data_IF_477859629634
#
_entry.id   IF_477859629634
#
_cell.length_a   1.000
_cell.length_b   1.000
_cell.length_c   1.000
_cell.angle_alpha   90.00
_cell.angle_beta   90.00
_cell.angle_gamma   90.00
#
_symmetry.space_group_name_H-M   'P 1'
#
loop_
_entity.id
_entity.type
_entity.pdbx_description
1 polymer ?
#
# COMPACT_ATOMS: atom_id res chain seq x y z
N UNK A 1 -0.18 -32.55 -17.71
CA UNK A 1 -1.49 -31.37 -16.79
C UNK A 1 -1.21 -30.05 -16.97
N UNK A 2 -1.18 -28.79 -18.49
CA UNK A 2 -0.80 -28.23 -18.53
C UNK A 2 -1.74 -27.88 -20.24
N UNK A 3 -2.99 -27.77 -19.75
CA UNK A 3 -4.18 -26.76 -20.76
C UNK A 3 -5.21 -26.33 -19.81
N UNK A 4 -5.04 -25.35 -19.29
CA UNK A 4 -5.88 -24.43 -18.73
C UNK A 4 -5.60 -23.14 -18.52
N UNK A 5 -4.35 -22.61 -19.76
CA UNK A 5 -4.66 -20.82 -19.28
C UNK A 5 -4.19 -20.23 -20.53
N UNK A 6 -5.28 -19.72 -21.17
CA UNK A 6 -4.69 -18.80 -22.84
C UNK A 6 -6.07 -18.42 -23.49
N UNK A 7 -7.31 -17.77 -23.11
CA UNK A 7 -8.15 -17.05 -23.67
C UNK A 7 -8.09 -15.74 -22.99
N UNK A 8 -6.51 -15.32 -23.15
CA UNK A 8 -6.40 -14.20 -23.83
C UNK A 8 -6.75 -13.48 -25.17
N UNK A 9 -7.81 -13.13 -25.16
CA UNK A 9 -8.82 -12.33 -26.35
C UNK A 9 -7.62 -11.43 -26.54
N UNK A 10 -6.88 -11.82 -27.94
CA UNK A 10 -6.10 -10.89 -28.67
C UNK A 10 -7.00 -9.89 -29.48
N UNK A 11 -7.37 -8.77 -28.65
CA UNK A 11 -8.12 -7.57 -29.66
C UNK A 11 -6.77 -7.33 -30.23
N UNK A 12 -7.21 -6.72 -31.36
CA UNK A 12 -6.28 -6.35 -32.77
C UNK A 12 -5.80 -4.63 -32.42
N UNK A 13 -4.89 -3.63 -32.57
CA UNK A 13 -4.93 -2.71 -32.85
C UNK A 13 -5.74 -2.01 -33.34
N UNK A 14 -6.43 -2.30 -34.63
CA UNK A 14 -7.57 -1.57 -35.22
C UNK A 14 -9.29 -2.21 -34.69
N UNK A 15 -9.36 -2.84 -33.91
CA UNK A 15 -10.44 -2.91 -33.12
C UNK A 15 -10.21 -2.08 -31.74
N UNK A 16 -9.40 -1.17 -31.46
CA UNK A 16 -9.14 -0.66 -30.63
C UNK A 16 -9.15 1.30 -30.74
N UNK A 17 -9.65 1.01 -32.10
CA UNK A 17 -9.39 2.89 -32.51
C UNK A 17 -11.26 2.83 -32.60
N UNK A 18 -11.93 3.74 -32.06
CA UNK A 18 -12.57 4.24 -31.90
C UNK A 18 -14.05 4.22 -30.89
N UNK A 19 -13.51 4.13 -29.86
CA UNK A 19 -14.29 4.00 -28.65
C UNK A 19 -14.53 5.90 -28.37
N UNK A 20 -15.76 5.85 -28.51
CA UNK A 20 -16.03 7.56 -28.65
C UNK A 20 -16.97 7.55 -27.08
N UNK A 21 -16.38 8.81 -26.11
CA UNK A 21 -16.75 8.87 -25.17
C UNK A 21 -18.37 10.00 -25.31
N UNK A 22 -18.68 10.02 -26.45
CA UNK A 22 -19.51 10.99 -26.75
C UNK A 22 -20.79 10.19 -27.18
N UNK A 23 -20.46 9.15 -27.08
CA UNK A 23 -21.35 8.10 -27.64
C UNK A 23 -21.73 6.41 -26.69
N UNK A 24 -20.50 6.89 -25.49
CA UNK A 24 -20.55 5.99 -24.43
C UNK A 24 -20.88 4.83 -24.43
N UNK A 25 -21.90 4.17 -23.91
CA UNK A 25 -22.33 2.23 -24.10
C UNK A 25 -22.19 1.92 -24.92
N UNK A 26 -22.91 2.74 -25.60
CA UNK A 26 -23.47 2.33 -27.18
C UNK A 26 -22.23 2.28 -28.19
N UNK A 27 -21.68 2.93 -28.26
CA UNK A 27 -20.31 2.44 -28.81
C UNK A 27 -19.05 1.77 -28.21
N UNK A 28 -18.89 1.13 -27.20
CA UNK A 28 -18.78 0.39 -26.56
C UNK A 28 -18.86 -1.31 -26.89
N UNK A 29 -20.01 -1.61 -27.37
CA UNK A 29 -20.44 -2.63 -27.59
C UNK A 29 -20.91 -3.62 -26.54
N UNK A 30 -21.07 -4.70 -26.80
CA UNK A 30 -21.09 -6.01 -25.79
C UNK A 30 -20.23 -6.15 -25.02
N UNK A 31 -19.25 -5.20 -24.74
CA UNK A 31 -17.70 -5.57 -23.65
C UNK A 31 -18.26 -5.05 -22.36
N UNK A 32 -19.12 -3.92 -22.80
CA UNK A 32 -19.39 -3.21 -21.51
C UNK A 32 -20.83 -3.78 -20.56
N UNK A 33 -21.39 -4.71 -20.95
CA UNK A 33 -22.14 -5.27 -20.39
C UNK A 33 -22.28 -6.20 -19.17
N UNK A 34 -23.34 -6.23 -18.21
CA UNK A 34 -22.91 -6.61 -16.59
C UNK A 34 -22.99 -5.75 -15.83
N UNK A 35 -23.02 -6.93 -14.29
CA UNK A 35 -22.87 -6.53 -12.81
C UNK A 35 -21.47 -5.81 -12.54
N UNK A 36 -22.14 -5.09 -11.57
CA UNK A 36 -20.66 -4.23 -10.91
C UNK A 36 -20.10 -3.37 -12.11
N UNK A 37 -20.92 -2.70 -13.02
CA UNK A 37 -19.86 -1.73 -13.90
C UNK A 37 -19.44 -0.28 -13.20
N UNK A 38 -18.57 0.44 -13.37
CA UNK A 38 -18.42 1.50 -12.92
C UNK A 38 -18.01 2.52 -13.89
N UNK A 39 -18.26 3.85 -13.78
CA UNK A 39 -18.15 4.65 -12.42
C UNK A 39 -19.62 4.21 -11.76
N UNK A 40 -19.50 5.27 -10.45
CA UNK A 40 -21.21 4.83 -10.01
C UNK A 40 -21.27 6.14 -9.20
N UNK A 41 -22.67 6.40 -8.88
CA UNK A 41 -22.82 7.61 -7.86
C UNK A 41 -22.34 7.12 -6.26
N UNK A 42 -21.87 8.13 -5.38
CA UNK A 42 -21.65 7.91 -4.67
C UNK A 42 -22.67 8.36 -3.19
N UNK A 43 -23.69 7.47 -2.69
CA UNK A 43 -24.36 7.76 -2.18
C UNK A 43 -24.12 7.41 -0.46
N UNK A 44 -23.37 8.62 -0.22
CA UNK A 44 -22.91 8.50 1.51
C UNK A 44 -23.94 7.54 2.52
N UNK A 45 -25.36 7.90 2.43
CA UNK A 45 -26.39 7.59 3.57
C UNK A 45 -26.19 6.37 2.98
N UNK A 46 -25.93 5.79 2.02
CA UNK A 46 -25.96 3.86 2.00
C UNK A 46 -24.70 3.01 2.17
N UNK A 47 -23.57 3.90 2.70
CA UNK A 47 -22.98 3.41 3.28
C UNK A 47 -22.87 2.54 4.29
N UNK A 48 -21.85 1.48 4.70
CA UNK A 48 -22.19 0.75 6.00
C UNK A 48 -20.30 0.63 5.87
N UNK A 49 -20.39 0.55 7.35
CA UNK A 49 -18.76 0.91 8.11
C UNK A 49 -18.52 -0.80 7.56
N UNK A 50 -16.69 -0.22 6.65
CA UNK A 50 -15.79 -1.20 6.44
C UNK A 50 -15.61 -2.23 7.30
N UNK A 51 -15.09 -3.44 6.86
CA UNK A 51 -14.33 -4.49 7.98
C UNK A 51 -12.94 -5.06 7.53
N UNK A 52 -12.46 -4.11 7.18
CA UNK A 52 -11.23 -3.81 6.77
C UNK A 52 -10.32 -2.38 6.83
N UNK A 53 -9.15 -2.37 7.01
CA UNK A 53 -8.18 -1.48 6.79
C UNK A 53 -7.68 -1.31 5.38
N UNK A 54 -7.15 0.11 5.02
CA UNK A 54 -6.98 0.29 3.82
C UNK A 54 -5.53 1.39 4.21
N UNK A 55 -3.90 0.70 4.32
CA UNK A 55 -3.03 1.51 4.45
C UNK A 55 -2.13 2.14 3.27
N UNK A 56 -1.82 3.49 3.46
CA UNK A 56 -1.27 4.01 2.40
C UNK A 56 0.06 4.25 3.08
N UNK A 57 0.78 4.20 2.10
CA UNK A 57 2.79 4.72 1.79
C UNK A 57 2.79 4.81 0.82
N UNK A 58 3.36 6.26 0.59
CA UNK A 58 3.66 6.97 -0.75
C UNK A 58 4.82 8.07 0.03
N UNK A 59 6.10 7.64 -0.87
CA UNK A 59 7.02 8.86 -1.37
C UNK A 59 7.09 9.78 -2.02
N UNK A 60 7.12 11.15 -1.74
CA UNK A 60 7.00 12.48 -2.60
C UNK A 60 7.17 11.57 -4.15
N UNK A 61 6.35 12.14 -5.02
CA UNK A 61 6.37 12.05 -6.30
C UNK A 61 7.42 12.50 -6.89
N UNK A 62 8.26 12.65 -7.88
CA UNK A 62 8.80 12.85 -8.50
C UNK A 62 8.82 12.73 -9.96
N UNK A 63 9.33 13.64 -11.10
CA UNK A 63 8.44 13.71 -12.43
C UNK A 63 9.84 12.30 -12.80
N UNK A 64 10.88 12.66 -12.11
CA UNK A 64 12.04 11.30 -12.49
C UNK A 64 11.71 9.99 -12.14
N UNK A 65 10.61 10.05 -11.60
CA UNK A 65 9.82 8.34 -11.24
C UNK A 65 8.75 8.30 -12.20
N UNK A 66 8.33 9.08 -13.34
CA UNK A 66 8.04 9.02 -14.34
C UNK A 66 8.62 7.84 -15.94
N UNK A 67 7.64 7.07 -15.95
CA UNK A 67 8.56 5.97 -17.64
C UNK A 67 7.56 6.89 -18.45
N UNK A 68 6.44 6.95 -18.59
CA UNK A 68 5.60 7.94 -19.99
C UNK A 68 4.52 8.40 -18.97
N UNK A 69 4.06 9.76 -20.03
CA UNK A 69 3.12 10.76 -19.72
C UNK A 69 2.54 11.15 -20.93
N UNK A 70 1.23 10.71 -20.95
CA UNK A 70 0.67 11.35 -22.21
C UNK A 70 -1.06 11.14 -22.47
N UNK A 71 -1.48 11.64 -23.33
CA UNK A 71 -2.93 11.14 -23.99
C UNK A 71 -2.96 9.53 -24.57
N UNK A 72 -3.38 8.41 -23.60
CA UNK A 72 -3.18 7.24 -24.56
C UNK A 72 -4.61 7.34 -25.67
N UNK A 73 -4.11 6.11 -26.23
CA UNK A 73 -5.15 5.97 -27.52
C UNK A 73 -6.87 5.40 -27.23
N UNK A 74 -7.00 5.58 -26.38
CA UNK A 74 -7.93 5.55 -25.59
C UNK A 74 -8.50 6.76 -25.60
N UNK A 75 -8.14 7.49 -25.35
CA UNK A 75 -8.49 9.19 -24.93
C UNK A 75 -8.36 9.37 -23.46
N UNK A 76 -7.90 8.60 -22.57
CA UNK A 76 -7.12 9.02 -21.32
C UNK A 76 -5.76 9.30 -21.27
N UNK A 77 -5.54 10.82 -20.59
CA UNK A 77 -4.71 11.10 -20.14
C UNK A 77 -4.27 10.45 -18.68
N UNK A 78 -2.67 9.70 -19.15
CA UNK A 78 -1.85 9.15 -18.06
C UNK A 78 -0.70 9.35 -17.91
N UNK A 79 -0.53 9.40 -16.65
CA UNK A 79 0.91 8.86 -16.22
C UNK A 79 1.76 7.49 -15.82
N UNK A 80 2.13 6.95 -15.92
CA UNK A 80 3.10 5.61 -15.46
C UNK A 80 4.02 5.50 -15.17
N UNK A 81 4.27 4.89 -13.81
CA UNK A 81 5.66 4.70 -13.56
C UNK A 81 6.36 3.44 -13.71
N UNK A 82 7.46 4.01 -13.30
CA UNK A 82 8.97 3.09 -13.70
C UNK A 82 8.77 1.67 -12.66
N UNK A 83 8.58 0.64 -13.41
CA UNK A 83 8.43 -0.68 -12.59
C UNK A 83 9.66 -0.77 -11.79
N UNK A 84 9.41 -1.89 -10.88
CA UNK A 84 10.56 -2.17 -10.03
C UNK A 84 10.82 -1.30 -8.49
N UNK A 85 10.50 0.04 -8.46
CA UNK A 85 10.63 1.31 -8.07
C UNK A 85 9.84 1.66 -7.61
N UNK A 86 8.30 1.05 -6.75
CA UNK A 86 7.11 1.45 -6.73
C UNK A 86 7.32 2.97 -5.70
N UNK A 87 6.42 4.06 -6.46
CA UNK A 87 6.88 5.33 -5.56
C UNK A 87 5.57 5.39 -4.20
N UNK A 88 4.49 4.26 -4.31
CA UNK A 88 3.43 4.95 -3.80
C UNK A 88 2.61 2.82 -3.36
N UNK A 89 2.93 2.30 -2.11
CA UNK A 89 2.10 1.33 -2.07
C UNK A 89 0.73 1.50 -1.31
N UNK A 90 -0.27 0.32 -1.30
CA UNK A 90 -1.71 0.34 -0.44
C UNK A 90 -1.66 -0.66 -0.66
N UNK A 91 -2.09 -1.29 1.52
CA UNK A 91 -2.14 -2.35 1.69
C UNK A 91 -3.99 -2.28 2.27
N UNK A 92 -4.17 -3.92 1.84
CA UNK A 92 -6.39 -3.58 2.31
C UNK A 92 -6.02 -4.89 2.88
N UNK A 93 -6.72 -5.28 4.20
CA UNK A 93 -6.82 -6.00 4.99
C UNK A 93 -7.36 -6.10 6.66
N UNK A 94 -8.12 -7.19 7.18
CA UNK A 94 -8.67 -7.32 8.29
C UNK A 94 -7.92 -7.72 9.57
N UNK A 95 -6.85 -7.52 9.19
CA UNK A 95 -5.89 -7.94 10.14
C UNK A 95 -4.22 -8.59 10.24
N UNK A 96 -3.90 -8.70 11.02
CA UNK A 96 -2.69 -9.15 11.20
C UNK A 96 -2.45 -10.57 10.31
N UNK A 97 -1.38 -10.25 9.29
CA UNK A 97 -1.02 -11.39 8.08
C UNK A 97 -2.41 -11.14 6.84
N UNK A 98 -3.03 -10.30 7.28
CA UNK A 98 -4.66 -10.51 6.26
C UNK A 98 -4.17 -9.27 4.81
N UNK A 99 -2.90 -8.49 4.63
CA UNK A 99 -2.84 -7.05 3.93
C UNK A 99 -2.63 -8.27 2.22
N UNK A 100 -3.45 -8.01 1.31
CA UNK A 100 -2.98 -7.70 0.21
C UNK A 100 -2.43 -6.44 -0.16
N UNK A 101 -1.07 -6.65 -0.92
CA UNK A 101 -0.02 -5.29 -1.00
C UNK A 101 -0.66 -4.76 -2.61
N UNK A 102 -0.70 -3.49 -3.50
CA UNK A 102 -1.00 -3.39 -4.52
C UNK A 102 0.64 -1.95 -4.41
N UNK A 103 1.26 -1.74 -5.75
CA UNK A 103 1.92 -0.63 -6.00
C UNK A 103 1.23 0.02 -6.97
N UNK A 104 1.42 1.22 -6.72
CA UNK A 104 0.74 2.53 -7.81
C UNK A 104 1.79 2.58 -8.93
N UNK A 105 0.67 2.41 -9.88
CA UNK A 105 1.29 1.77 -11.07
C UNK A 105 0.96 3.27 -12.34
N UNK A 106 -0.15 3.62 -12.17
CA UNK A 106 -0.27 5.06 -13.15
C UNK A 106 -1.43 5.90 -12.22
N UNK A 107 -1.37 7.08 -12.76
CA UNK A 107 -2.65 8.09 -12.42
C UNK A 107 -3.15 8.31 -13.74
N UNK A 108 -4.13 8.63 -13.59
CA UNK A 108 -5.54 8.75 -14.73
C UNK A 108 -6.04 10.18 -14.25
N UNK A 109 -6.74 11.13 -15.31
CA UNK A 109 -7.34 12.37 -15.29
C UNK A 109 -8.61 12.54 -15.88
N UNK A 110 -9.37 12.81 -15.59
CA UNK A 110 -10.78 12.61 -16.05
C UNK A 110 -11.74 14.21 -15.61
N UNK A 111 -12.33 14.45 -17.23
CA UNK A 111 -12.86 15.50 -16.78
C UNK A 111 -14.01 15.60 -17.66
N UNK A 112 -15.27 15.94 -17.01
CA UNK A 112 -15.52 15.84 -15.27
C UNK A 112 -15.54 14.54 -14.74
N UNK A 113 -15.46 14.56 -13.66
CA UNK A 113 -15.53 13.10 -12.73
C UNK A 113 -16.27 12.34 -13.18
N UNK A 114 -15.71 11.05 -13.09
CA UNK A 114 -16.25 10.12 -13.71
C UNK A 114 -17.42 9.52 -12.66
N UNK A 115 -16.91 8.93 -11.32
CA UNK A 115 -17.93 8.86 -10.47
C UNK A 115 -18.55 10.40 -10.08
N UNK A 116 -19.89 10.20 -9.40
CA UNK A 116 -20.25 11.36 -8.76
C UNK A 116 -20.66 11.01 -7.52
N UNK A 117 -21.07 12.39 -6.55
CA UNK A 117 -21.14 12.44 -5.02
C UNK A 117 -22.25 12.92 -5.04
N UNK A 118 -23.51 12.23 -4.52
CA UNK A 118 -24.94 12.80 -4.15
C UNK A 118 -25.50 12.96 -5.75
N UNK A 119 -25.35 12.70 -7.12
CA UNK A 119 -25.50 13.08 -8.04
C UNK A 119 -24.80 14.05 -8.74
N UNK A 120 -23.88 14.61 -7.48
CA UNK A 120 -23.06 16.10 -8.51
C UNK A 120 -21.79 15.13 -9.05
N UNK A 121 -21.69 16.06 -10.14
CA UNK A 121 -20.22 15.70 -10.76
C UNK A 121 -19.51 16.72 -10.83
N UNK A 122 -17.77 16.48 -10.49
CA UNK A 122 -17.02 17.52 -10.48
C UNK A 122 -16.25 18.16 -11.05
N UNK A 123 -15.21 18.97 -11.25
CA UNK A 123 -14.60 19.25 -12.27
C UNK A 123 -13.07 18.56 -12.73
N UNK A 124 -13.26 17.75 -12.56
CA UNK A 124 -11.88 16.32 -12.21
C UNK A 124 -12.14 15.35 -11.19
N UNK A 125 -11.74 14.29 -12.02
CA UNK A 125 -11.28 13.26 -11.19
C UNK A 125 -10.07 12.51 -11.65
N UNK A 126 -9.51 12.48 -10.69
CA UNK A 126 -7.72 12.33 -10.11
C UNK A 126 -7.88 10.23 -10.07
N UNK A 127 -8.14 9.43 -10.85
CA UNK A 127 -7.83 7.97 -10.55
C UNK A 127 -5.90 7.69 -10.41
N UNK A 128 -5.64 7.19 -9.20
CA UNK A 128 -4.82 6.11 -9.04
C UNK A 128 -4.68 5.48 -8.64
N UNK A 129 -4.43 4.18 -9.77
CA UNK A 129 -4.55 2.42 -10.35
C UNK A 129 -2.91 2.14 -9.70
N UNK A 130 -3.35 0.90 -8.70
CA UNK A 130 -2.62 0.11 -8.18
C UNK A 130 -2.67 -1.07 -8.84
N UNK A 131 -1.80 -1.73 -9.29
CA UNK A 131 -1.61 -3.19 -9.45
C UNK A 131 -1.32 -4.22 -8.08
N UNK A 132 -1.75 -5.39 -8.15
CA UNK A 132 -1.51 -6.49 -6.93
C UNK A 132 0.16 -6.91 -7.17
N UNK A 133 0.79 -6.16 -5.96
CA UNK A 133 2.15 -6.69 -6.07
C UNK A 133 3.01 -8.14 -6.24
N UNK A 134 2.13 -9.24 -6.40
CA UNK A 134 2.87 -10.42 -6.71
C UNK A 134 3.23 -10.86 -7.75
N UNK A 135 3.34 -9.91 -8.55
CA UNK A 135 3.89 -9.89 -9.91
C UNK A 135 5.57 -9.39 -9.44
N UNK A 136 5.75 -8.82 -8.62
CA UNK A 136 6.86 -7.70 -8.43
C UNK A 136 7.61 -8.86 -7.40
N UNK A 137 6.74 -10.29 -6.47
CA UNK A 137 7.21 -11.27 -5.83
C UNK A 137 7.53 -12.26 -6.48
N UNK A 138 7.19 -12.72 -8.14
CA UNK A 138 7.54 -13.64 -8.73
C UNK A 138 8.87 -13.48 -9.12
N UNK A 139 8.88 -12.01 -9.52
CA UNK A 139 10.48 -11.97 -10.06
C UNK A 139 11.29 -11.96 -9.03
N UNK A 140 10.99 -11.90 -8.03
CA UNK A 140 12.07 -12.07 -6.51
C UNK A 140 12.44 -13.34 -6.38
N UNK A 141 11.23 -14.05 -6.61
CA UNK A 141 11.20 -15.62 -6.28
C UNK A 141 12.15 -16.13 -7.25
N UNK A 142 11.53 -15.43 -8.55
CA UNK A 142 12.41 -16.39 -9.41
C UNK A 142 13.68 -16.16 -9.38
N UNK A 143 14.42 -14.70 -9.06
CA UNK A 143 15.78 -14.07 -8.64
C UNK A 143 16.35 -14.96 -7.32
N UNK A 144 15.96 -15.79 -6.17
CA UNK A 144 16.23 -16.44 -5.35
C UNK A 144 15.96 -17.91 -5.46
N UNK A 145 15.04 -18.15 -6.34
CA UNK A 145 15.31 -20.03 -7.28
C UNK A 145 16.61 -19.97 -8.20
N UNK A 146 16.69 -18.96 -8.59
CA UNK A 146 18.10 -18.76 -9.75
C UNK A 146 19.13 -18.96 -8.83
N UNK A 147 19.50 -18.05 -7.63
CA UNK A 147 20.30 -17.98 -6.62
C UNK A 147 21.22 -19.74 -5.95
N UNK A 148 19.86 -20.07 -5.28
CA UNK A 148 19.78 -21.62 -5.06
C UNK A 148 19.99 -22.39 -6.08
N UNK A 149 19.94 -22.21 -7.25
CA UNK A 149 20.32 -23.34 -8.14
C UNK A 149 21.52 -22.98 -8.44
N UNK A 150 22.42 -22.16 -8.88
CA UNK A 150 23.52 -21.99 -8.53
C UNK A 150 24.55 -22.48 -7.52
N UNK A 151 23.96 -22.36 -5.94
CA UNK A 151 24.45 -23.01 -5.27
C UNK A 151 24.67 -24.69 -5.05
N UNK A 152 23.33 -25.18 -5.61
CA UNK A 152 23.58 -26.48 -5.37
C UNK A 152 24.53 -26.75 -6.76
N UNK A 153 24.70 -25.91 -8.01
CA UNK A 153 25.74 -26.82 -9.09
C UNK A 153 27.00 -26.74 -8.54
N UNK A 154 27.05 -25.60 -8.11
CA UNK A 154 28.64 -25.30 -6.87
C UNK A 154 29.30 -26.73 -6.04
N UNK A 155 27.72 -26.85 -5.17
CA UNK A 155 27.45 -27.98 -4.56
C UNK A 155 28.26 -29.33 -5.07
N UNK A 156 27.39 -30.01 -6.26
CA UNK A 156 27.26 -30.80 -6.93
C UNK A 156 28.63 -30.85 -7.28
N UNK A 157 29.62 -29.91 -8.13
CA UNK A 157 30.97 -29.88 -8.36
C UNK A 157 31.87 -30.03 -7.51
N UNK A 158 31.55 -29.93 -6.26
CA UNK A 158 32.34 -30.39 -4.76
C UNK A 158 32.46 -31.46 -4.72
N UNK A 159 31.32 -32.49 -4.62
CA UNK A 159 31.07 -33.45 -4.53
C UNK A 159 31.98 -34.45 -6.01
N UNK A 160 31.51 -34.09 -7.10
CA UNK A 160 32.57 -34.85 -8.04
C UNK A 160 34.21 -34.45 -7.36
N UNK A 161 34.36 -33.84 -6.84
CA UNK A 161 35.53 -33.53 -6.82
C UNK A 161 36.10 -34.44 -5.88
N UNK A 162 35.45 -34.52 -4.62
CA UNK A 162 35.52 -35.63 -3.72
C UNK A 162 35.29 -36.98 -3.50
N UNK A 163 34.37 -37.57 -4.59
CA UNK A 163 34.35 -38.67 -5.03
C UNK A 163 36.10 -38.63 -5.95
N UNK A 164 36.41 -38.09 -6.73
CA UNK A 164 37.50 -38.40 -7.67
C UNK A 164 39.10 -37.93 -6.45
N UNK A 165 38.68 -37.35 -5.22
CA UNK A 165 39.49 -37.34 -4.44
C UNK A 165 39.32 -38.93 -3.67
N UNK A 166 38.48 -39.39 -2.90
CA UNK A 166 38.41 -40.27 -2.86
C UNK A 166 38.75 -41.92 -3.63
N UNK A 167 38.27 -41.70 -4.91
CA UNK A 167 38.44 -42.48 -5.84
C UNK A 167 40.27 -42.87 -6.59
N UNK A 168 40.93 -41.66 -6.29
CA UNK A 168 42.48 -41.46 -6.38
C UNK A 168 43.01 -42.05 -5.00
N UNK A 169 42.27 -42.14 -3.79
CA UNK A 169 43.10 -42.11 -2.56
C UNK A 169 42.87 -43.75 -2.83
N UNK A 170 41.70 -44.48 -3.06
CA UNK A 170 41.27 -46.09 -3.22
C UNK A 170 42.56 -46.62 -4.00
N UNK A 171 42.82 -46.01 -5.28
CA UNK A 171 44.02 -46.61 -6.46
C UNK A 171 44.83 -46.74 -5.61
N UNK A 172 45.48 -45.48 -5.08
CA UNK A 172 46.85 -45.88 -4.42
C UNK A 172 46.68 -46.27 -3.57
N UNK A 173 45.92 -46.60 -2.03
CA UNK A 173 46.27 -47.48 -1.20
C UNK A 173 46.06 -49.13 -1.66
N UNK A 174 45.61 -49.29 -3.26
CA UNK A 174 45.36 -50.49 -3.49
C UNK A 174 46.81 -50.69 -4.50
N UNK A 175 47.70 -50.05 -4.66
CA UNK A 175 48.84 -50.26 -4.91
C UNK A 175 48.94 -49.86 -6.94
N UNK A 176 47.39 -49.40 -7.02
CA UNK A 176 47.63 -49.19 -8.73
C UNK A 176 48.25 -48.02 -8.96
N UNK A 177 48.14 -47.03 -8.84
CA UNK A 177 48.60 -46.00 -8.64
C UNK A 177 50.15 -44.87 -7.33
N UNK A 178 50.70 -46.02 -7.06
CA UNK A 178 51.94 -45.71 -6.02
C UNK A 178 52.95 -44.45 -6.32
N UNK A 179 53.03 -43.35 -5.74
CA UNK A 179 54.80 -42.84 -6.31
C UNK A 179 56.03 -43.49 -6.03
N UNK A 180 55.77 -44.47 -4.73
CA UNK A 180 56.57 -44.92 -4.08
C UNK A 180 57.57 -46.63 -4.68
N UNK A 181 57.37 -46.37 -6.14
CA UNK A 181 57.91 -47.84 -6.77
C UNK A 181 59.34 -47.69 -7.37
N UNK A 182 59.86 -47.47 -5.60
CA UNK A 182 61.45 -46.82 -5.93
C UNK A 182 62.28 -47.54 -4.58
N UNK A 183 63.41 -47.99 -4.84
CA UNK A 183 64.23 -48.81 -3.61
C UNK A 183 64.67 -47.61 -2.69
N UNK A 184 63.59 -47.91 -1.57
CA UNK A 184 63.96 -46.47 -0.21
C UNK A 184 64.37 -47.38 0.74
N UNK A 185 65.10 -46.82 1.43
CA UNK A 185 65.58 -47.45 2.62
C UNK A 185 64.15 -47.39 3.80
N UNK A 186 64.20 -49.19 4.02
CA UNK A 186 62.64 -49.76 4.61
C UNK A 186 62.34 -48.76 6.14
N UNK A 187 62.57 -47.81 6.47
CA UNK A 187 62.29 -46.92 7.26
C UNK A 187 61.63 -45.19 6.27
N UNK A 188 62.18 -44.59 5.64
CA UNK A 188 61.67 -43.44 4.41
C UNK A 188 60.70 -43.57 4.18
N UNK A 189 60.41 -44.52 2.89
CA UNK A 189 59.40 -44.58 2.57
C UNK A 189 58.01 -45.11 3.27
N UNK A 190 57.99 -45.50 3.97
CA UNK A 190 56.77 -45.67 5.18
C UNK A 190 56.11 -44.37 6.02
N UNK A 191 57.49 -43.56 6.44
CA UNK A 191 56.79 -42.01 6.79
C UNK A 191 56.48 -41.75 5.53
N UNK A 192 57.06 -41.30 4.69
CA UNK A 192 56.81 -40.47 3.54
C UNK A 192 55.17 -41.16 3.03
N UNK A 193 54.98 -42.02 3.07
CA UNK A 193 53.57 -42.84 2.62
C UNK A 193 52.28 -42.80 3.80
N UNK A 194 52.78 -42.31 5.19
CA UNK A 194 51.77 -41.74 6.55
C UNK A 194 51.55 -40.52 5.89
N UNK A 195 52.53 -39.86 5.66
CA UNK A 195 52.15 -38.09 5.63
C UNK A 195 51.27 -37.49 4.62
N UNK A 196 51.47 -38.81 3.21
CA UNK A 196 51.08 -38.68 2.12
C UNK A 196 49.43 -38.92 2.22
N UNK A 197 49.02 -40.23 3.39
CA UNK A 197 48.23 -40.62 3.27
C UNK A 197 47.11 -39.74 4.54
N UNK A 198 47.74 -39.17 5.64
CA UNK A 198 47.39 -37.84 6.10
C UNK A 198 46.97 -36.39 5.61
N UNK A 199 47.64 -36.42 4.34
CA UNK A 199 47.57 -34.93 3.74
C UNK A 199 46.42 -35.32 3.15
N UNK A 200 45.87 -36.48 2.39
CA UNK A 200 44.91 -36.97 1.76
C UNK A 200 43.34 -37.06 2.77
N UNK A 201 43.69 -37.78 3.70
CA UNK A 201 42.36 -37.46 4.65
C UNK A 201 42.37 -36.50 5.00
N UNK A 202 43.09 -34.91 5.52
CA UNK A 202 42.86 -33.72 6.11
C UNK A 202 42.32 -32.63 4.70
N UNK A 203 42.70 -33.17 3.72
CA UNK A 203 41.86 -33.33 2.20
C UNK A 203 40.30 -33.42 2.42
N UNK A 204 39.80 -34.52 2.21
CA UNK A 204 38.65 -35.41 2.27
C UNK A 204 37.98 -34.42 3.49
N UNK A 205 38.58 -34.46 4.83
CA UNK A 205 38.43 -33.56 6.30
C UNK A 205 37.82 -32.19 5.76
N UNK A 206 38.92 -31.42 4.99
CA UNK A 206 38.55 -30.02 5.12
C UNK A 206 36.97 -30.30 3.88
N UNK A 207 36.80 -30.34 2.81
CA UNK A 207 36.32 -30.89 1.27
C UNK A 207 34.73 -31.25 2.06
N UNK A 208 34.86 -32.37 2.65
CA UNK A 208 33.05 -32.79 3.73
C UNK A 208 33.10 -31.93 4.91
N UNK A 209 33.86 -30.73 5.38
CA UNK A 209 33.56 -29.84 6.11
C UNK A 209 32.46 -28.72 5.53
N UNK A 210 33.31 -28.33 4.36
CA UNK A 210 32.82 -27.34 3.65
C UNK A 210 31.73 -28.11 2.75
N UNK A 211 31.43 -28.80 2.26
CA UNK A 211 29.93 -29.38 1.76
C UNK A 211 29.02 -29.65 2.90
N UNK A 212 29.53 -29.99 4.00
CA UNK A 212 28.26 -29.90 4.54
C UNK A 212 27.95 -28.70 5.43
N UNK A 213 28.65 -27.50 5.68
CA UNK A 213 28.03 -26.54 5.51
C UNK A 213 27.53 -25.64 4.60
N UNK A 214 27.55 -26.07 3.21
CA UNK A 214 27.39 -25.87 1.88
C UNK A 214 25.55 -26.54 2.21
N UNK A 215 25.69 -27.62 2.67
CA UNK A 215 24.09 -27.96 2.49
C UNK A 215 23.70 -27.95 3.65
N UNK A 216 23.87 -27.15 4.60
CA UNK A 216 23.21 -26.74 5.89
C UNK A 216 22.58 -25.29 5.15
N UNK A 217 23.49 -24.78 4.47
CA UNK A 217 22.67 -23.27 3.86
C UNK A 217 21.69 -23.47 2.75
N UNK A 218 22.30 -24.24 1.72
CA UNK A 218 21.03 -24.60 0.72
C UNK A 218 19.94 -25.19 1.22
N UNK A 219 19.93 -25.91 2.13
CA UNK A 219 18.76 -26.71 3.11
C UNK A 219 18.09 -25.29 3.47
N UNK A 220 18.61 -24.26 4.59
CA UNK A 220 18.07 -23.04 4.95
C UNK A 220 17.51 -21.94 4.07
N UNK A 221 18.28 -21.95 3.14
CA UNK A 221 17.52 -20.89 2.30
C UNK A 221 16.41 -21.93 1.50
N UNK A 222 16.42 -23.26 0.88
CA UNK A 222 15.20 -23.61 0.17
C UNK A 222 14.03 -23.97 1.03
N UNK A 223 14.11 -23.87 2.31
CA UNK A 223 13.02 -23.90 3.65
C UNK A 223 12.35 -22.49 3.49
N UNK A 224 13.10 -21.40 3.22
CA UNK A 224 13.15 -19.88 3.32
C UNK A 224 12.24 -19.97 1.97
N UNK A 225 12.25 -20.05 1.03
CA UNK A 225 11.71 -20.26 0.01
C UNK A 225 10.48 -21.05 -0.34
N UNK A 226 10.62 -22.02 0.05
CA UNK A 226 9.49 -22.75 0.75
C UNK A 226 8.25 -21.85 1.19
N UNK A 227 8.45 -21.32 2.11
CA UNK A 227 7.47 -20.89 2.87
C UNK A 227 7.34 -19.75 2.06
N UNK A 228 8.08 -18.46 1.61
CA UNK A 228 7.92 -17.43 0.66
C UNK A 228 6.66 -17.93 -0.25
N UNK A 229 7.06 -18.76 -1.07
CA UNK A 229 6.17 -19.34 -2.21
C UNK A 229 5.07 -19.92 -1.73
N UNK A 230 4.94 -20.86 -0.55
CA UNK A 230 3.68 -21.10 0.15
C UNK A 230 3.04 -20.26 0.33
N UNK A 231 3.57 -18.75 1.02
CA UNK A 231 2.85 -17.41 1.72
C UNK A 231 2.03 -17.11 0.62
N UNK A 232 2.97 -17.05 -0.94
CA UNK A 232 2.18 -16.71 -2.51
C UNK A 232 1.22 -16.78 -2.63
N UNK A 233 1.23 -18.21 -2.59
CA UNK A 233 0.58 -19.26 -3.04
C UNK A 233 -0.80 -18.21 -2.02
N UNK A 234 -0.55 -18.68 -1.27
CA UNK A 234 -1.75 -18.49 0.14
C UNK A 234 -2.57 -17.00 -0.12
N UNK A 235 -1.95 -15.80 0.04
CA UNK A 235 -2.68 -14.37 -0.51
C UNK A 235 -2.97 -14.71 -1.82
N UNK A 236 -2.63 -15.38 -3.20
CA UNK A 236 -3.48 -15.69 -4.53
C UNK A 236 -4.44 -15.93 -4.10
N UNK A 237 -4.86 -17.11 -2.85
CA UNK A 237 -6.45 -17.47 -3.12
C UNK A 237 -7.10 -16.13 -2.25
N UNK A 238 -6.95 -15.36 -1.98
CA UNK A 238 -7.80 -14.38 -1.45
C UNK A 238 -8.34 -13.62 -2.56
N UNK A 239 -9.88 -13.53 -2.07
CA UNK A 239 -10.58 -12.86 -2.74
C UNK A 239 -10.09 -11.67 -4.46
N UNK A 240 -9.33 -10.69 -3.38
CA UNK A 240 -9.11 -9.41 -3.81
C UNK A 240 -7.66 -9.68 -4.25
N UNK A 241 -6.99 -10.13 -4.31
CA UNK A 241 -5.56 -10.93 -4.45
C UNK A 241 -5.07 -10.44 -6.30
N UNK A 242 -5.60 -10.65 -7.53
CA UNK A 242 -6.01 -10.44 -8.33
C UNK A 242 -6.75 -8.94 -9.25
N UNK A 243 -7.28 -8.32 -7.91
CA UNK A 243 -7.87 -7.04 -8.08
C UNK A 243 -7.07 -6.18 -8.67
N UNK A 244 -7.16 -4.77 -9.22
CA UNK A 244 -6.70 -3.71 -8.95
C UNK A 244 -7.58 -2.95 -8.38
N UNK A 245 -6.54 -2.01 -7.69
CA UNK A 245 -7.21 -1.06 -6.38
C UNK A 245 -7.18 0.39 -7.47
N UNK A 246 -7.82 1.26 -7.20
CA UNK A 246 -8.66 2.97 -7.91
C UNK A 246 -8.39 3.78 -6.59
N UNK A 247 -7.78 4.40 -6.41
CA UNK A 247 -7.93 5.95 -5.37
C UNK A 247 -8.83 6.77 -6.26
N UNK A 248 -9.63 7.38 -5.85
CA UNK A 248 -10.79 8.24 -6.75
C UNK A 248 -10.56 9.76 -5.89
N UNK A 249 -10.10 10.69 -6.36
CA UNK A 249 -10.26 12.23 -5.63
C UNK A 249 -10.90 13.01 -6.71
N UNK A 250 -12.30 13.53 -6.23
CA UNK A 250 -12.86 14.69 -6.92
C UNK A 250 -12.08 15.85 -6.62
N UNK A 251 -12.10 16.75 -7.71
CA UNK A 251 -11.50 18.08 -7.72
C UNK A 251 -12.41 19.15 -8.47
N UNK A 252 -12.46 20.02 -7.33
CA UNK A 252 -13.77 21.28 -7.32
C UNK A 252 -12.89 22.42 -7.71
N UNK A 253 -13.42 23.58 -8.71
CA UNK A 253 -13.11 25.15 -9.09
C UNK A 253 -13.25 25.65 -7.90
N UNK A 254 -11.80 26.42 -7.44
CA UNK A 254 -11.95 27.11 -6.12
C UNK A 254 -11.27 28.61 -6.63
N UNK A 255 -11.81 29.62 -6.12
CA UNK A 255 -11.01 31.08 -7.07
C UNK A 255 -10.14 31.21 -6.05
N UNK A 256 -8.92 31.73 -6.17
CA UNK A 256 -7.53 32.20 -5.76
C UNK A 256 -7.71 32.80 -4.20
N UNK A 257 -8.83 33.56 -3.97
CA UNK A 257 -9.41 34.48 -2.64
C UNK A 257 -9.68 33.48 -1.74
N UNK A 258 -9.90 32.59 -1.88
CA UNK A 258 -11.09 31.38 -1.16
C UNK A 258 -9.58 30.04 -0.84
N UNK A 259 -8.83 29.86 -1.76
CA UNK A 259 -7.63 29.02 -1.30
C UNK A 259 -6.77 29.39 -0.46
N UNK A 260 -6.81 30.70 0.08
CA UNK A 260 -5.64 31.39 1.28
C UNK A 260 -6.68 30.51 2.63
N UNK A 261 -7.65 30.18 2.33
CA UNK A 261 -8.41 29.65 3.39
C UNK A 261 -8.90 28.31 3.71
N UNK A 262 -8.50 27.98 2.58
CA UNK A 262 -8.98 26.54 1.85
C UNK A 262 -7.44 26.00 1.59
N UNK A 263 -6.63 25.39 2.93
CA UNK A 263 -5.10 24.92 2.45
C UNK A 263 -5.02 23.83 1.12
N UNK A 264 -4.69 25.00 0.31
CA UNK A 264 -4.43 24.78 -1.76
C UNK A 264 -3.63 23.27 -1.80
N UNK A 265 -3.66 22.40 -0.94
CA UNK A 265 -2.48 21.13 -1.77
C UNK A 265 -3.08 20.36 -3.00
N UNK A 266 -4.60 20.38 -3.06
CA UNK A 266 -4.58 19.85 -4.45
C UNK A 266 -4.08 20.20 -5.76
N UNK A 267 -3.94 21.90 -5.30
CA UNK A 267 -3.15 22.46 -6.80
C UNK A 267 -1.97 22.49 -7.13
N UNK A 268 -1.13 21.69 -6.14
CA UNK A 268 0.06 21.57 -5.97
C UNK A 268 -0.06 19.76 -6.70
N UNK A 269 -1.29 19.16 -6.29
CA UNK A 269 -1.19 17.74 -7.30
C UNK A 269 -1.51 18.31 -9.08
N UNK A 270 -2.25 19.59 -9.06
CA UNK A 270 -3.14 19.39 -10.10
C UNK A 270 -1.83 19.86 -11.38
N UNK A 271 -0.81 20.94 -10.77
CA UNK A 271 0.27 21.54 -11.02
C UNK A 271 1.00 20.42 -11.76
N UNK A 272 1.54 19.21 -10.63
CA UNK A 272 2.23 18.18 -10.69
C UNK A 272 1.90 17.51 -11.78
N UNK A 273 0.44 17.11 -11.85
CA UNK A 273 0.05 16.07 -13.13
C UNK A 273 0.01 17.02 -14.18
N UNK A 274 0.10 18.36 -14.55
CA UNK A 274 0.02 19.49 -15.66
C UNK A 274 1.31 19.01 -16.13
N UNK A 275 2.37 19.08 -15.56
CA UNK A 275 4.17 19.29 -15.80
C UNK A 275 4.50 17.76 -15.92
N UNK A 276 4.10 16.69 -15.28
CA UNK A 276 4.19 15.56 -15.72
C UNK A 276 3.78 14.82 -17.10
N UNK A 277 2.33 15.59 -17.44
CA UNK A 277 1.51 15.57 -18.48
C UNK A 277 2.63 16.21 -19.79
N UNK A 278 2.85 16.95 -19.68
CA UNK A 278 3.67 17.91 -20.78
C UNK A 278 4.92 17.60 -21.17
N UNK A 279 5.61 16.30 -20.52
CA UNK A 279 6.94 16.01 -20.39
C UNK A 279 7.68 16.94 -20.23
N UNK A 280 7.65 17.64 -18.89
CA UNK A 280 8.50 18.74 -18.93
C UNK A 280 9.44 17.73 -18.07
N UNK A 281 10.35 16.98 -18.21
CA UNK A 281 11.37 16.34 -17.39
C UNK A 281 13.01 17.30 -16.52
N UNK A 282 13.02 18.28 -17.15
CA UNK A 282 14.07 18.93 -16.78
C UNK A 282 13.71 20.13 -15.64
N UNK A 283 12.21 20.14 -15.67
CA UNK A 283 11.83 20.99 -14.92
C UNK A 283 12.65 20.70 -13.55
N UNK A 284 12.69 21.29 -12.47
CA UNK A 284 13.50 21.06 -11.10
C UNK A 284 12.09 21.45 -10.22
N UNK A 285 10.90 20.32 -10.73
CA UNK A 285 9.90 20.34 -9.81
C UNK A 285 9.84 20.14 -8.66
N UNK A 286 8.76 20.75 -8.02
CA UNK A 286 8.95 19.74 -6.04
C UNK A 286 8.12 18.28 -6.08
N UNK A 287 8.15 17.63 -5.55
CA UNK A 287 8.09 16.67 -5.43
C UNK A 287 6.79 16.87 -4.53
N UNK A 288 5.75 15.70 -5.28
CA UNK A 288 4.65 16.02 -4.86
C UNK A 288 4.05 14.93 -3.80
N UNK A 289 3.42 15.56 -2.57
CA UNK A 289 3.54 14.63 -1.49
C UNK A 289 1.77 14.42 -1.24
N UNK A 290 1.52 13.07 -1.92
CA UNK A 290 0.03 12.78 -2.12
C UNK A 290 -0.33 13.21 -0.52
N UNK A 291 0.13 12.91 1.08
CA UNK A 291 -0.49 12.81 1.86
C UNK A 291 -0.85 14.16 2.04
N UNK A 292 -0.41 15.25 2.14
CA UNK A 292 -0.44 16.39 2.25
C UNK A 292 -2.01 16.72 1.42
N UNK A 293 -1.93 16.03 0.16
CA UNK A 293 -3.30 15.78 -0.80
C UNK A 293 -4.91 15.23 -0.08
N UNK A 294 -4.79 14.37 0.12
CA UNK A 294 -5.58 13.18 0.81
C UNK A 294 -5.97 12.99 1.91
N UNK A 295 -4.95 13.77 3.04
CA UNK A 295 -5.12 13.55 4.16
C UNK A 295 -5.28 12.42 5.11
N UNK A 296 -5.14 12.19 6.39
CA UNK A 296 -5.65 11.12 7.27
C UNK A 296 -6.71 11.28 8.06
N UNK A 297 -7.24 9.97 8.25
CA UNK A 297 -8.79 9.88 8.61
C UNK A 297 -9.50 10.90 8.07
N UNK A 298 -9.23 10.27 6.70
CA UNK A 298 -10.93 11.21 5.90
C UNK A 298 -11.56 9.90 5.44
N UNK A 299 -12.62 10.07 5.29
CA UNK A 299 -13.27 8.81 4.59
C UNK A 299 -13.30 8.69 3.42
N UNK A 300 -13.17 6.77 2.66
CA UNK A 300 -13.15 6.49 1.32
C UNK A 300 -13.91 5.31 1.17
N UNK A 301 -14.84 5.65 0.47
CA UNK A 301 -16.15 4.97 -0.16
C UNK A 301 -15.61 4.06 -1.25
N UNK A 302 -15.68 2.66 -0.45
CA UNK A 302 -15.16 1.44 -1.35
C UNK A 302 -16.05 0.57 -1.86
N UNK A 303 -16.20 0.02 -2.97
CA UNK A 303 -16.81 -0.76 -3.58
C UNK A 303 -16.19 -1.59 -4.29
N UNK A 304 -17.05 -2.70 -4.74
CA UNK A 304 -16.55 -3.80 -6.07
C UNK A 304 -17.10 -3.49 -7.88
N UNK A 305 -16.12 -3.35 -8.48
CA UNK A 305 -16.52 -2.56 -9.53
C UNK A 305 -15.77 -2.94 -10.75
N UNK A 306 -15.55 -1.92 -11.64
CA UNK A 306 -15.07 -2.54 -13.23
C UNK A 306 -13.88 -1.23 -13.32
N UNK A 307 -13.25 -1.44 -14.80
CA UNK A 307 -12.19 -0.77 -15.43
C UNK A 307 -13.81 0.18 -16.21
N UNK A 308 -13.59 1.54 -16.05
CA UNK A 308 -14.88 2.57 -16.49
C UNK A 308 -14.48 2.50 -18.04
N UNK A 309 -14.11 1.58 -18.68
CA UNK A 309 -13.30 1.83 -20.35
C UNK A 309 -13.66 0.31 -20.63
N UNK A 310 -13.69 -0.21 -22.10
CA UNK A 310 -13.71 -1.28 -22.66
C UNK A 310 -12.37 -1.87 -22.35
N UNK A 311 -12.29 -3.27 -21.74
CA UNK A 311 -13.41 -4.37 -22.08
C UNK A 311 -13.82 -4.18 -20.84
N UNK A 312 -13.93 -3.38 -19.90
CA UNK A 312 -15.27 -3.15 -18.79
C UNK A 312 -14.90 -4.21 -18.02
N UNK A 313 -13.93 -4.79 -17.69
CA UNK A 313 -13.33 -5.80 -16.51
C UNK A 313 -13.87 -5.80 -15.31
N UNK A 314 -14.82 -6.62 -14.35
CA UNK A 314 -15.38 -6.61 -12.98
C UNK A 314 -14.42 -6.63 -12.37
N UNK A 315 -13.15 -6.37 -11.88
CA UNK A 315 -11.97 -6.95 -11.22
C UNK A 315 -11.12 -5.41 -10.59
N UNK A 316 -11.78 -4.43 -10.05
CA UNK A 316 -11.65 -3.15 -9.16
C UNK A 316 -11.99 -2.99 -7.76
N UNK A 317 -11.29 -2.60 -7.11
CA UNK A 317 -11.65 -2.19 -6.10
C UNK A 317 -11.45 -1.10 -5.67
N UNK A 318 -12.97 -0.26 -5.54
CA UNK A 318 -12.49 1.45 -5.43
C UNK A 318 -12.60 1.86 -4.29
N UNK A 319 -12.31 3.29 -3.89
CA UNK A 319 -11.68 3.57 -3.18
C UNK A 319 -11.95 5.25 -3.08
N UNK A 320 -13.33 5.89 -3.17
CA UNK A 320 -13.62 7.26 -3.87
C UNK A 320 -13.37 8.32 -2.13
N UNK A 321 -12.63 9.33 -3.00
CA UNK A 321 -12.84 10.22 -1.14
C UNK A 321 -13.91 10.74 -1.33
N UNK A 322 -13.78 10.92 -0.12
CA UNK A 322 -15.74 11.72 0.58
C UNK A 322 -15.84 13.13 0.62
N UNK A 323 -14.14 13.53 -0.07
CA UNK A 323 -14.22 14.52 0.49
C UNK A 323 -13.70 15.67 -0.50
N UNK A 324 -14.46 16.39 -1.69
CA UNK A 324 -13.73 16.87 -3.09
C UNK A 324 -12.94 17.97 -2.79
N UNK A 325 -11.65 17.93 -3.33
CA UNK A 325 -10.31 18.72 -2.89
C UNK A 325 -10.57 20.11 -4.00
N UNK A 326 -10.55 21.85 -3.26
CA UNK A 326 -10.10 22.32 -4.11
C UNK A 326 -9.15 22.90 -4.63
N UNK A 327 -9.17 22.92 -5.96
CA UNK A 327 -7.71 23.35 -6.92
C UNK A 327 -8.09 25.07 -7.63
N UNK A 328 -7.19 25.66 -7.79
CA UNK A 328 -7.01 26.57 -8.57
C UNK A 328 -7.50 26.75 -9.90
N UNK A 329 -8.62 27.53 -10.53
CA UNK A 329 -9.00 27.96 -11.58
C UNK A 329 -8.08 27.67 -13.04
N UNK A 330 -7.16 28.45 -12.90
CA UNK A 330 -6.23 28.63 -13.44
C UNK A 330 -5.15 27.23 -14.00
N UNK A 331 -4.61 27.12 -12.30
CA UNK A 331 -4.06 25.58 -12.78
C UNK A 331 -5.12 24.33 -13.16
N UNK A 332 -6.08 24.16 -13.07
CA UNK A 332 -7.16 23.42 -13.60
C UNK A 332 -7.26 23.90 -15.11
N UNK A 333 -7.48 25.29 -15.44
CA UNK A 333 -7.44 25.27 -17.05
C UNK A 333 -6.06 24.78 -17.51
N UNK A 334 -5.17 24.84 -17.15
CA UNK A 334 -3.77 24.14 -18.11
C UNK A 334 -3.71 23.30 -17.93
N UNK A 335 -4.11 22.41 -16.78
CA UNK A 335 -4.25 20.80 -17.15
C UNK A 335 -5.03 20.41 -18.38
N UNK A 336 -6.37 20.97 -18.20
CA UNK A 336 -7.44 20.69 -19.23
C UNK A 336 -6.69 20.75 -20.39
N UNK A 337 -5.89 22.33 -20.73
CA UNK A 337 -5.00 22.54 -21.91
C UNK A 337 -4.27 21.09 -22.20
N UNK A 338 -3.58 21.17 -21.44
CA UNK A 338 -2.12 19.74 -21.61
C UNK A 338 -2.68 18.61 -21.97
N UNK A 339 -4.23 18.10 -21.47
CA UNK A 339 -5.20 16.60 -21.50
C UNK A 339 -5.77 16.50 -22.94
N UNK A 340 -5.77 17.45 -23.18
CA UNK A 340 -6.72 17.94 -24.50
C UNK A 340 -8.47 17.78 -24.45
N UNK A 341 -8.35 18.31 -23.20
CA UNK A 341 -9.93 17.92 -22.21
C UNK A 341 -10.40 19.15 -22.66
N UNK A 342 -9.75 20.66 -22.36
CA UNK A 342 -10.26 21.67 -23.64
C UNK A 342 -11.49 21.62 -23.77
N UNK A 343 -12.84 22.30 -23.76
CA UNK A 343 -14.23 22.70 -24.98
C UNK A 343 -14.40 21.67 -25.51
N UNK A 344 -14.30 20.21 -25.10
CA UNK A 344 -14.63 18.83 -24.92
C UNK A 344 -16.00 18.84 -24.49
N UNK A 345 -17.37 19.20 -25.18
CA UNK A 345 -18.71 19.03 -24.31
C UNK A 345 -19.06 17.57 -23.60
N UNK A 346 -18.05 16.57 -23.60
CA UNK A 346 -18.78 15.54 -23.72
C UNK A 346 -17.94 14.94 -22.12
N UNK A 347 -16.04 15.42 -22.42
CA UNK A 347 -15.13 15.28 -21.53
C UNK A 347 -14.47 13.98 -22.04
N UNK A 348 -13.84 13.02 -21.22
CA UNK A 348 -13.43 11.99 -21.14
C UNK A 348 -14.49 11.03 -20.12
N UNK A 349 -15.27 11.15 -19.37
CA UNK A 349 -15.63 10.52 -18.76
C UNK A 349 -17.28 9.80 -19.01
N UNK A 350 -16.83 8.48 -18.22
CA UNK A 350 -18.26 7.27 -18.89
C UNK A 350 -19.36 7.42 -17.73
N UNK A 351 -20.48 7.16 -18.39
CA UNK A 351 -21.31 7.66 -17.70
C UNK A 351 -21.61 6.87 -16.54
N UNK A 352 -22.40 7.82 -15.60
CA UNK A 352 -22.73 6.59 -13.88
C UNK A 352 -23.26 5.34 -14.70
N UNK A 353 -22.87 4.26 -13.84
CA UNK A 353 -23.22 3.23 -14.06
C UNK A 353 -24.23 2.43 -12.67
N UNK A 354 -25.67 2.01 -12.83
CA UNK A 354 -26.52 1.24 -11.64
C UNK A 354 -25.96 0.41 -10.42
N UNK A 355 -25.97 1.19 -9.52
CA UNK A 355 -25.36 0.42 -8.36
C UNK A 355 -25.94 -0.45 -7.99
N UNK A 356 -27.14 -1.16 -8.12
CA UNK A 356 -27.51 -2.54 -8.14
C UNK A 356 -27.65 -3.18 -6.55
N UNK A 357 -28.88 -3.92 -6.73
CA UNK A 357 -29.20 -4.38 -5.27
C UNK A 357 -27.73 -5.65 -4.20
N UNK A 358 -26.92 -6.43 -5.83
CA UNK A 358 -25.75 -7.02 -4.88
C UNK A 358 -24.46 -6.45 -4.42
N UNK A 359 -24.44 -5.41 -4.74
CA UNK A 359 -23.40 -4.28 -4.09
C UNK A 359 -23.06 -4.07 -2.80
N UNK A 360 -22.31 -4.11 -2.12
CA UNK A 360 -22.05 -2.98 -0.81
C UNK A 360 -21.29 -1.95 -0.90
N UNK A 361 -21.28 -1.02 -0.53
CA UNK A 361 -21.01 0.43 -0.19
C UNK A 361 -20.44 0.11 1.13
N UNK A 362 -19.10 0.56 1.24
CA UNK A 362 -18.43 0.42 2.42
C UNK A 362 -17.63 1.58 2.92
N UNK A 363 -17.41 2.59 3.66
CA UNK A 363 -17.12 3.99 4.50
C UNK A 363 -15.77 2.82 5.30
N UNK A 364 -14.56 3.24 4.62
CA UNK A 364 -13.32 3.06 5.13
C UNK A 364 -12.42 4.27 5.61
N UNK A 365 -11.35 4.63 6.44
CA UNK A 365 -10.83 5.89 6.77
C UNK A 365 -9.02 5.57 5.98
N UNK A 366 -8.56 6.74 5.51
CA UNK A 366 -7.46 6.77 5.55
C UNK A 366 -6.45 6.65 6.04
N UNK A 367 -5.56 5.59 6.45
CA UNK A 367 -4.40 5.12 7.42
C UNK A 367 -2.93 5.68 6.84
N UNK A 368 -2.43 6.70 7.19
CA UNK A 368 -0.66 6.80 6.28
C UNK A 368 0.23 6.46 7.55
N UNK A 369 0.03 4.82 8.59
CA UNK A 369 0.89 4.84 9.03
C UNK A 369 1.77 3.97 8.20
N UNK A 370 3.11 4.12 8.26
CA UNK A 370 4.41 3.27 7.94
C UNK A 370 3.90 2.32 8.52
N UNK A 371 3.71 1.07 7.39
CA UNK A 371 3.42 -0.32 7.74
C UNK A 371 5.22 -1.11 7.54
N UNK A 372 5.24 -1.99 7.92
CA UNK A 372 6.64 -3.54 7.20
C UNK A 372 5.35 -3.82 6.35
N UNK A 373 6.31 -4.44 5.14
CA UNK A 373 5.68 -5.31 3.95
C UNK A 373 5.64 -6.52 5.26
N UNK A 374 4.33 -6.99 4.65
CA UNK A 374 3.38 -8.54 5.94
C UNK A 374 4.41 -9.36 5.50
N UNK A 375 5.11 -9.64 6.66
CA UNK A 375 5.67 -10.66 6.71
C UNK A 375 4.51 -12.08 6.67
N UNK A 376 5.42 -12.65 5.32
CA UNK A 376 3.82 -13.98 4.58
C UNK A 376 4.52 -15.27 5.46
N UNK A 377 4.09 -15.16 6.55
CA UNK A 377 3.73 -16.23 7.48
C UNK A 377 2.90 -16.91 7.16
N UNK A 378 3.03 -18.01 6.53
CA UNK A 378 1.56 -19.00 6.31
C UNK A 378 1.09 -19.27 7.79
N UNK A 379 -0.23 -19.16 7.48
CA UNK A 379 -1.05 -18.98 8.54
C UNK A 379 -1.21 -20.04 9.46
N UNK A 380 -0.13 -20.98 8.79
CA UNK A 380 0.16 -22.17 9.81
C UNK A 380 1.31 -22.33 10.34
N UNK A 381 2.25 -21.51 10.22
CA UNK A 381 3.80 -21.56 10.58
C UNK A 381 3.88 -20.97 12.12
N UNK A 382 3.10 -20.52 12.85
CA UNK A 382 2.83 -19.82 14.22
C UNK A 382 2.61 -20.92 14.88
N UNK A 383 3.50 -22.13 15.33
CA UNK A 383 3.37 -22.96 16.54
C UNK A 383 2.58 -22.09 17.67
N UNK A 384 1.56 -22.90 18.51
CA UNK A 384 0.81 -22.15 19.31
C UNK A 384 1.56 -22.26 20.35
N UNK A 385 2.93 -22.38 21.01
CA UNK A 385 3.67 -21.93 21.79
C UNK A 385 4.04 -20.45 21.26
N UNK A 386 4.61 -19.93 20.22
CA UNK A 386 4.93 -18.46 19.35
C UNK A 386 3.71 -17.79 19.50
N UNK A 387 2.61 -18.72 19.30
CA UNK A 387 1.56 -17.15 19.53
C UNK A 387 1.50 -16.75 20.94
N UNK A 388 1.41 -17.88 22.07
CA UNK A 388 1.45 -17.57 23.55
C UNK A 388 2.65 -17.22 23.97
N UNK A 389 3.43 -17.08 23.39
CA UNK A 389 5.13 -16.17 23.85
C UNK A 389 4.68 -14.64 23.45
N UNK A 390 4.41 -14.20 22.40
CA UNK A 390 4.03 -13.28 21.69
C UNK A 390 2.86 -12.22 22.57
N UNK A 391 1.57 -13.20 22.88
CA UNK A 391 1.03 -12.56 24.16
C UNK A 391 1.23 -12.18 25.06
N UNK A 392 2.23 -13.08 25.73
CA UNK A 392 2.42 -12.69 27.33
C UNK A 392 4.02 -11.79 27.18
N UNK A 393 4.48 -11.39 25.92
CA UNK A 393 5.11 -10.39 25.94
C UNK A 393 4.46 -9.20 25.65
N UNK A 394 3.32 -9.02 24.96
CA UNK A 394 2.63 -7.61 24.84
C UNK A 394 2.00 -7.96 26.47
N UNK A 395 1.46 -8.45 26.68
CA UNK A 395 0.49 -8.38 27.70
C UNK A 395 1.95 -8.17 29.78
N UNK A 396 2.89 -8.80 29.14
CA UNK A 396 3.99 -8.15 30.15
C UNK A 396 4.73 -6.67 30.00
N UNK A 397 4.35 -6.31 28.99
CA UNK A 397 4.57 -4.57 28.40
C UNK A 397 3.44 -3.88 28.44
N UNK A 398 2.48 -4.42 28.74
CA UNK A 398 0.89 -3.16 29.72
C UNK A 398 1.36 -3.40 30.65
N UNK A 399 1.81 -4.39 31.27
CA UNK A 399 1.54 -4.57 32.84
C UNK A 399 2.52 -4.12 33.35
N UNK A 400 3.77 -3.69 32.87
CA UNK A 400 4.96 -3.04 33.35
C UNK A 400 4.67 -1.60 33.42
N UNK A 401 4.39 -1.17 31.83
CA UNK A 401 3.81 0.04 31.87
C UNK A 401 2.26 0.92 32.75
N UNK A 402 1.68 -0.28 33.18
CA UNK A 402 0.30 0.04 34.15
C UNK A 402 1.03 -0.08 35.64
N UNK A 403 2.19 -0.66 35.95
CA UNK A 403 2.99 -0.64 36.60
C UNK A 403 4.02 0.61 37.43
N UNK A 404 4.41 0.77 36.40
CA UNK A 404 5.04 2.16 36.40
C UNK A 404 4.14 3.57 36.88
N UNK A 405 2.68 3.38 36.14
CA UNK A 405 1.61 4.44 36.47
C UNK A 405 1.07 4.59 37.83
N UNK A 406 1.17 3.11 38.52
CA UNK A 406 0.13 3.11 40.10
C UNK A 406 1.43 3.16 40.39
N UNK A 407 2.65 3.07 40.46
CA UNK A 407 3.90 3.55 41.83
C UNK A 407 4.53 5.00 41.49
N UNK A 408 3.99 5.89 40.10
CA UNK A 408 4.32 6.94 39.79
C UNK A 408 3.45 7.97 40.32
N UNK A 409 1.86 7.59 40.40
CA UNK A 409 1.00 8.69 40.11
C UNK A 409 0.90 8.89 41.32
N UNK A 410 1.19 8.02 42.93
CA UNK A 410 0.82 8.70 44.33
C UNK A 410 2.30 9.38 44.47
N UNK A 411 3.74 8.91 44.15
CA UNK A 411 4.74 9.78 44.21
C UNK A 411 4.40 11.23 43.53
N UNK A 412 3.88 11.17 42.41
CA UNK A 412 3.46 12.52 41.67
C UNK A 412 2.50 13.50 42.28
N UNK A 413 1.74 12.88 43.12
CA UNK A 413 0.51 13.31 44.18
C UNK A 413 1.34 14.34 45.42
N UNK A 414 2.42 13.33 45.91
CA UNK A 414 2.71 13.80 46.96
C UNK A 414 3.73 14.94 46.42
N UNK A 415 4.61 15.06 45.77
CA UNK A 415 5.41 15.90 45.08
C UNK A 415 4.45 17.22 44.81
N UNK A 416 3.69 17.02 43.96
CA UNK A 416 2.67 18.09 43.73
C UNK A 416 1.81 18.89 45.16
N UNK A 417 1.62 17.78 46.17
CA UNK A 417 1.06 18.46 47.28
C UNK A 417 2.15 19.03 48.17
N UNK A 418 3.36 18.39 48.26
CA UNK A 418 4.32 19.35 48.97
C UNK A 418 5.33 20.90 48.44
N UNK A 419 4.86 20.65 47.25
CA UNK A 419 4.99 22.17 46.64
C UNK A 419 3.76 23.30 46.81
N UNK A 420 2.49 22.53 47.39
CA UNK A 420 1.62 23.39 47.84
C UNK A 420 1.29 23.86 48.91
N UNK A 421 1.97 23.80 49.96
CA UNK A 421 2.33 24.15 51.33
C UNK A 421 3.12 25.07 51.23
N UNK A 422 3.22 25.59 50.85
CA UNK A 422 4.49 27.17 51.05
C UNK A 422 3.65 28.69 50.36
N UNK A 423 2.60 28.22 50.32
CA UNK A 423 1.36 30.03 49.71
C UNK A 423 0.41 30.16 50.82
N UNK A 424 0.37 30.28 51.88
CA UNK A 424 -0.29 31.21 52.92
C UNK A 424 0.64 31.69 53.98
N UNK A 425 0.84 33.27 53.97
CA UNK A 425 0.69 34.19 54.71
C UNK A 425 1.10 35.67 54.43
N UNK A 426 0.73 36.54 53.67
CA UNK A 426 0.42 38.05 54.07
C UNK A 426 -0.92 38.89 53.45
N UNK A 427 -1.54 38.52 54.31
CA UNK A 427 -3.07 39.29 53.91
C UNK A 427 -3.56 40.85 53.68
N UNK A 428 -4.28 40.75 53.21
CA UNK A 428 -5.62 41.86 53.44
C UNK A 428 -6.65 41.88 52.72
N UNK A 429 -7.12 42.74 53.82
CA UNK A 429 -8.60 42.89 54.60
C UNK A 429 -9.90 42.23 53.37
N UNK A 430 -10.77 41.34 53.77
CA UNK A 430 -12.26 41.43 53.39
C UNK A 430 -13.35 41.44 54.95
N UNK A 431 -13.65 42.43 54.90
CA UNK A 431 -15.26 42.47 55.61
C UNK A 431 -16.01 42.22 54.82
N UNK A 432 -17.47 41.89 55.17
CA UNK A 432 -17.92 40.97 53.73
C UNK A 432 -19.60 42.11 53.47
N UNK A 433 -19.81 42.12 52.22
CA UNK A 433 -21.16 42.54 51.74
C UNK A 433 -22.06 41.88 50.96
N UNK A 434 -22.95 40.68 50.77
CA UNK A 434 -24.02 41.13 49.93
C UNK A 434 -24.42 41.07 48.56
N UNK A 435 -24.97 39.72 48.20
CA UNK A 435 -25.57 40.10 46.93
C UNK A 435 -26.40 40.90 45.95
N UNK A 436 -26.02 41.96 45.22
CA UNK A 436 -27.35 42.19 44.99
C UNK A 436 -26.92 42.28 43.00
N UNK A 437 -27.62 42.04 41.82
CA UNK A 437 -27.30 41.54 40.62
C UNK A 437 -27.25 42.98 39.50
N UNK A 438 -26.97 43.23 37.95
CA UNK A 438 -27.60 41.71 37.22
C UNK A 438 -26.53 41.48 36.03
N UNK A 439 -27.30 40.54 35.37
CA UNK A 439 -27.02 40.07 34.12
C UNK A 439 -26.91 41.28 32.91
N UNK A 440 -26.12 41.04 32.16
CA UNK A 440 -26.11 42.08 31.02
C UNK A 440 -26.20 40.54 29.75
N UNK A 441 -27.41 41.33 29.40
CA UNK A 441 -27.65 40.44 27.77
C UNK A 441 -27.15 40.70 26.77
N UNK A 442 -26.88 39.82 25.40
CA UNK A 442 -26.32 40.71 23.93
C UNK A 442 -27.41 41.46 23.36
N UNK A 443 -27.06 41.84 22.24
CA UNK A 443 -27.97 42.93 22.16
C UNK A 443 -29.16 42.67 20.82
N UNK A 444 -30.04 43.24 20.81
CA UNK A 444 -31.12 42.73 19.97
C UNK A 444 -30.95 43.55 18.65
N UNK A 445 -31.32 42.97 17.25
CA UNK A 445 -31.38 43.51 15.63
C UNK A 445 -33.10 44.35 15.93
N UNK A 446 -33.45 44.93 15.97
CA UNK A 446 -34.53 45.55 15.69
C UNK A 446 -34.74 45.68 13.95
N UNK A 447 -35.92 44.93 13.74
CA UNK A 447 -36.64 45.42 12.09
C UNK A 447 -37.55 46.43 12.42
N UNK A 448 -37.65 47.44 11.10
CA UNK A 448 -38.93 48.25 11.52
C UNK A 448 -39.91 48.08 10.82
N UNK A 449 -40.63 47.44 11.48
CA UNK A 449 -41.96 46.96 11.09
C UNK A 449 -42.69 46.06 12.72
N UNK A 450 -43.52 46.72 13.17
CA UNK A 450 -44.20 46.64 14.77
C UNK A 450 -45.00 45.43 15.10
N UNK A 451 -44.70 44.15 14.83
CA UNK A 451 -45.52 43.08 15.35
C UNK A 451 -45.02 42.16 16.28
N UNK A 452 -45.34 41.63 16.86
CA UNK A 452 -44.93 41.29 18.31
C UNK A 452 -45.18 39.15 17.59
N UNK A 453 -44.30 38.03 17.98
CA UNK A 453 -44.54 36.79 17.76
C UNK A 453 -43.75 35.99 19.14
N UNK A 454 -44.82 35.54 20.02
CA UNK A 454 -44.53 34.71 20.89
C UNK A 454 -43.97 33.12 20.32
N UNK A 455 -43.01 32.80 20.58
CA UNK A 455 -42.34 31.28 20.40
C UNK A 455 -42.76 30.12 21.57
N UNK A 456 -42.87 29.22 21.84
CA UNK A 456 -43.12 28.43 22.58
C UNK A 456 -42.05 27.56 22.50
N UNK A 457 -41.77 27.74 23.56
CA UNK A 457 -40.42 26.14 23.86
C UNK A 457 -40.91 24.94 25.03
N UNK A 458 -41.07 23.43 23.85
CA UNK A 458 -41.52 22.86 24.71
C UNK A 458 -40.23 21.74 25.20
N UNK A 459 -40.07 21.48 26.23
CA UNK A 459 -39.24 20.51 27.19
C UNK A 459 -39.89 19.65 26.87
N UNK A 460 -39.24 18.25 26.28
CA UNK A 460 -39.02 16.79 26.22
C UNK A 460 -38.31 16.04 27.33
N UNK A 461 -39.26 15.68 28.67
CA UNK A 461 -39.22 14.74 29.81
C UNK A 461 -38.26 13.69 29.56
N UNK A 462 -37.44 12.97 30.32
CA UNK A 462 -37.32 11.94 30.38
C UNK A 462 -38.13 11.41 31.78
N UNK A 463 -39.04 10.18 31.39
CA UNK A 463 -38.74 9.31 32.64
C UNK A 463 -39.06 7.59 32.08
N UNK A 464 -37.98 7.28 32.77
CA UNK A 464 -38.08 5.84 33.23
C UNK A 464 -38.90 4.45 32.15
#
# INVERSE_FOLDING_TARGET
MLRLMGLVVWMSKAEMSSWDYTRQDSSWGRLCVGHFQSPIDIEPKHAVQGDFEIRMLYRPLRLQDVESAGVDPDGVPRIRFKQGHPVGKVQIGSGYGDFDEYSLSAIEVHAPSEHTLREASWALEVQLWHDPMPVSRTDKLQQHTQELLEELQDSDNRFAALERSQATLRKQLNGEATPWTGKANEGAGVQQAEDWVDAAKADISEVSKLLQQDMKGVTQRAMKLQEEVKGLVTAQKRRFAGFRVALSLFILRASPVFLGEMNGTATSLVRWLSQALAANKDSDSAALELEAVIGSGKDLYSYEGSVPRPPCTPNVRWFVLGDPQPSDIEQLSILLKETQLAGRVHGNARQVQPFGPSRRLQVVQTNWKVFEAPVIVAAESMSPGRQKMILIERYCKVFVLCSVFLICTPLFFRIYNSCQEDDEDTGWDASPMSPTSPMVRPPSLEGADGRRVEMVFTEFSKHT
#
